data_IF_632367593213
#
_entry.id   IF_632367593213
#
_cell.length_a   1.000
_cell.length_b   1.000
_cell.length_c   1.000
_cell.angle_alpha   90.00
_cell.angle_beta   90.00
_cell.angle_gamma   90.00
#
_symmetry.space_group_name_H-M   'P 1'
#
loop_
_entity.id
_entity.type
_entity.pdbx_description
1 polymer ?
#
# COMPACT_ATOMS: atom_id res chain seq x y z
N UNK A 1 13.90 -0.10 -11.24
CA UNK A 1 12.77 0.95 -10.91
C UNK A 1 12.59 0.70 -9.15
N UNK A 2 12.32 1.61 -8.49
CA UNK A 2 11.91 1.30 -6.85
C UNK A 2 10.26 0.88 -7.04
N UNK A 3 10.35 -0.29 -6.86
CA UNK A 3 8.64 -0.74 -6.45
C UNK A 3 8.50 -1.11 -4.94
N UNK A 4 7.27 0.11 -4.40
CA UNK A 4 7.00 0.27 -3.05
C UNK A 4 5.69 -0.41 -2.59
N UNK A 5 5.11 -0.81 -2.03
CA UNK A 5 3.94 -1.36 -1.42
C UNK A 5 3.93 -0.52 -1.01
N UNK A 6 2.03 0.39 -0.93
CA UNK A 6 1.37 1.61 -0.34
C UNK A 6 0.24 0.71 0.43
N UNK A 7 0.54 1.11 2.06
CA UNK A 7 -0.39 0.52 2.73
C UNK A 7 -1.76 1.92 2.81
N UNK A 8 -2.81 0.78 3.04
CA UNK A 8 -4.26 1.74 2.71
C UNK A 8 -4.50 3.27 3.28
N UNK A 9 -3.89 3.39 4.37
CA UNK A 9 -3.99 4.59 5.01
C UNK A 9 -3.27 5.89 4.41
N UNK A 10 -2.10 5.45 3.66
CA UNK A 10 -1.25 6.65 2.69
C UNK A 10 -2.05 6.68 1.32
N UNK A 11 -2.63 5.62 0.72
CA UNK A 11 -3.29 5.78 -0.88
C UNK A 11 -4.79 6.65 -0.04
N UNK A 12 -5.30 6.34 1.61
CA UNK A 12 -5.94 7.38 2.08
C UNK A 12 -5.62 8.78 1.82
N UNK A 13 -5.01 9.21 2.44
CA UNK A 13 -3.73 10.19 2.50
C UNK A 13 -3.78 11.05 1.17
N UNK A 14 -3.26 9.91 -0.14
CA UNK A 14 -2.93 10.41 -1.41
C UNK A 14 -4.21 10.94 -2.00
N UNK A 15 -5.38 10.44 -1.68
CA UNK A 15 -6.79 10.86 -2.31
C UNK A 15 -7.27 11.92 -1.62
N UNK A 16 -7.17 12.11 -0.59
CA UNK A 16 -7.80 12.80 0.60
C UNK A 16 -7.28 14.47 0.66
N UNK A 17 -5.80 14.41 0.55
CA UNK A 17 -5.50 15.59 1.27
C UNK A 17 -4.38 15.99 -0.16
N UNK A 18 -3.66 17.67 0.48
CA UNK A 18 -2.99 18.50 -0.69
C UNK A 18 -1.79 18.95 0.08
N UNK A 19 -1.20 17.95 0.62
CA UNK A 19 -0.09 18.41 1.27
C UNK A 19 1.06 17.78 0.38
N UNK A 20 2.28 18.96 0.20
CA UNK A 20 3.11 19.22 -0.90
C UNK A 20 3.65 17.72 -0.87
N UNK A 21 4.06 16.83 0.44
CA UNK A 21 4.43 15.26 0.72
C UNK A 21 3.89 14.47 -0.66
N UNK A 22 2.32 14.20 -0.31
CA UNK A 22 1.42 13.25 -1.08
C UNK A 22 1.05 13.95 -2.51
N UNK A 23 1.71 15.57 -2.93
CA UNK A 23 1.25 15.89 -4.11
C UNK A 23 2.93 15.56 -4.89
N UNK A 24 4.05 15.10 -3.94
CA UNK A 24 5.59 14.44 -4.70
C UNK A 24 5.11 13.70 -5.12
N UNK A 25 4.33 12.27 -3.99
CA UNK A 25 4.33 10.97 -4.23
C UNK A 25 3.40 10.83 -5.80
N UNK A 26 2.67 11.62 -5.78
CA UNK A 26 1.50 11.29 -7.03
C UNK A 26 2.34 11.47 -8.11
N UNK A 27 3.05 12.21 -8.30
CA UNK A 27 4.39 13.15 -9.08
C UNK A 27 4.88 11.90 -9.41
N UNK A 28 5.73 11.85 -8.44
CA UNK A 28 6.79 10.65 -8.51
C UNK A 28 6.41 9.60 -9.16
N UNK A 29 5.09 8.65 -8.86
CA UNK A 29 4.46 7.86 -9.40
C UNK A 29 3.90 7.82 -10.84
N UNK A 30 3.60 8.70 -11.35
CA UNK A 30 2.73 9.95 -12.53
C UNK A 30 4.34 9.60 -13.60
N UNK A 31 5.69 10.12 -12.76
CA UNK A 31 6.82 10.41 -13.87
C UNK A 31 7.22 9.36 -14.12
N UNK A 32 6.76 7.82 -13.30
CA UNK A 32 7.70 6.48 -13.26
C UNK A 32 8.83 6.85 -12.41
N UNK A 33 9.12 7.53 -11.37
CA UNK A 33 10.59 7.61 -10.51
C UNK A 33 9.90 6.14 -9.44
N UNK A 34 9.02 6.28 -9.38
CA UNK A 34 8.63 4.76 -8.66
C UNK A 34 7.07 4.18 -8.91
N UNK A 35 7.73 2.75 -8.61
CA UNK A 35 6.55 2.14 -9.05
C UNK A 35 5.19 1.54 -7.66
N UNK A 36 4.36 2.38 -8.12
CA UNK A 36 3.28 2.04 -6.47
C UNK A 36 2.48 0.69 -6.95
N UNK A 37 2.53 0.29 -5.77
CA UNK A 37 1.85 -1.18 -5.62
C UNK A 37 1.32 -1.52 -4.78
N UNK A 38 -0.53 -1.31 -4.76
CA UNK A 38 -1.65 -1.87 -3.38
C UNK A 38 -2.10 -2.93 -3.56
N UNK A 39 -2.27 -3.56 -2.51
CA UNK A 39 -2.92 -5.20 -2.60
C UNK A 39 -4.33 -4.76 -2.78
N UNK A 40 -5.41 -5.30 -3.61
CA UNK A 40 -6.48 -5.44 -3.91
C UNK A 40 -7.47 -5.33 -2.79
N UNK A 41 -6.96 -5.69 -1.75
CA UNK A 41 -7.56 -5.33 0.20
C UNK A 41 -7.67 -4.17 0.34
N UNK A 42 -6.72 -2.93 -0.50
CA UNK A 42 -6.80 -1.79 0.05
C UNK A 42 -8.50 -1.42 -0.60
N UNK A 43 -8.82 -1.97 -1.74
CA UNK A 43 -10.05 -1.17 -1.73
C UNK A 43 -11.33 -2.00 -1.10
N UNK A 44 -11.46 -2.95 -0.45
CA UNK A 44 -12.60 -2.37 0.36
C UNK A 44 -12.24 -1.35 2.03
N UNK A 45 -10.94 -1.54 1.76
CA UNK A 45 -10.07 -0.86 3.52
C UNK A 45 -10.83 0.81 3.65
N UNK A 46 -10.22 1.45 2.06
CA UNK A 46 -10.75 2.53 1.67
C UNK A 46 -12.62 2.93 1.57
N UNK A 47 -12.92 2.06 1.07
CA UNK A 47 -14.60 2.13 0.85
C UNK A 47 -15.20 2.78 2.19
N UNK A 48 -14.73 1.93 3.13
CA UNK A 48 -14.72 1.58 4.90
C UNK A 48 -14.50 3.33 5.07
N UNK A 49 -12.82 3.69 5.30
CA UNK A 49 -12.47 4.98 5.35
C UNK A 49 -13.34 6.22 4.90
N UNK A 50 -13.58 6.17 3.41
CA UNK A 50 -14.22 6.82 2.83
C UNK A 50 -15.39 7.13 2.90
N UNK A 51 -16.22 6.20 3.37
CA UNK A 51 -17.46 6.46 3.68
C UNK A 51 -18.75 6.60 2.25
N UNK A 52 -20.11 6.41 2.53
CA UNK A 52 -20.93 6.53 1.57
C UNK A 52 -20.50 7.47 0.89
N UNK A 53 -20.01 8.83 1.24
CA UNK A 53 -20.69 10.13 -0.17
C UNK A 53 -19.46 10.66 -0.81
N UNK A 54 -18.31 9.55 -0.78
CA UNK A 54 -17.25 9.95 -1.44
C UNK A 54 -16.48 8.62 -1.72
N UNK A 55 -16.43 7.57 -2.05
CA UNK A 55 -16.48 6.42 -1.96
C UNK A 55 -16.00 6.08 -3.09
N UNK A 56 -17.17 6.49 -4.46
CA UNK A 56 -17.17 6.22 -5.56
C UNK A 56 -16.30 6.82 -6.30
N UNK A 57 -16.32 7.99 -6.08
CA UNK A 57 -15.69 9.38 -6.54
C UNK A 57 -13.82 8.79 -6.38
N UNK A 58 -13.68 8.74 -5.17
CA UNK A 58 -12.58 8.23 -4.61
C UNK A 58 -11.69 7.39 -5.30
N UNK A 59 -12.55 6.22 -5.42
CA UNK A 59 -12.06 4.54 -5.82
C UNK A 59 -11.79 5.07 -7.40
N UNK A 60 -12.75 5.98 -7.94
CA UNK A 60 -12.46 5.92 -9.38
C UNK A 60 -10.92 6.80 -9.86
N UNK A 61 -10.82 7.92 -9.02
CA UNK A 61 -9.63 8.79 -8.81
C UNK A 61 -8.75 7.33 -8.50
N UNK A 62 -8.51 7.01 -7.88
CA UNK A 62 -7.94 5.73 -7.24
C UNK A 62 -7.32 4.88 -8.81
N UNK A 63 -8.48 4.24 -9.74
CA UNK A 63 -8.03 3.58 -10.24
C UNK A 63 -7.28 4.18 -11.75
N UNK A 64 -7.45 5.45 -11.85
CA UNK A 64 -7.04 6.32 -12.71
C UNK A 64 -5.66 6.83 -12.46
N UNK A 65 -5.15 6.46 -11.16
CA UNK A 65 -3.76 6.71 -11.13
C UNK A 65 -2.86 5.20 -11.76
N UNK A 66 -1.73 5.82 -11.96
CA UNK A 66 -0.11 5.20 -12.44
C UNK A 66 0.20 3.85 -11.10
N UNK A 67 -0.79 3.24 -10.76
CA UNK A 67 -0.58 2.22 -9.48
C UNK A 67 -0.80 0.81 -10.52
N UNK A 68 0.24 -0.78 -9.53
CA UNK A 68 -0.10 -1.85 -9.83
C UNK A 68 -0.69 -2.08 -8.75
N UNK A 69 -2.42 -2.66 -8.85
CA UNK A 69 -3.33 -3.41 -8.21
C UNK A 69 -3.07 -4.96 -8.25
N UNK A 70 -2.63 -5.28 -7.25
CA UNK A 70 -2.54 -7.05 -7.29
C UNK A 70 -3.63 -7.62 -6.35
N UNK A 71 -4.29 -8.31 -7.18
CA UNK A 71 -5.29 -9.57 -7.05
C UNK A 71 -4.75 -10.51 -5.73
N UNK A 72 -5.38 -10.49 -4.99
CA UNK A 72 -5.63 -11.71 -3.75
C UNK A 72 -5.41 -13.17 -4.58
N UNK A 73 -4.41 -14.33 -5.02
CA UNK A 73 -4.47 -15.35 -5.16
C UNK A 73 -4.44 -16.38 -4.26
N UNK A 74 -4.36 -17.52 -4.35
CA UNK A 74 -4.18 -19.00 -3.45
C UNK A 74 -3.15 -18.46 -2.51
N UNK A 75 -2.23 -17.85 -3.06
CA UNK A 75 -0.55 -18.01 -2.42
C UNK A 75 -0.62 -17.06 -1.36
N UNK A 76 -1.53 -15.81 -2.12
CA UNK A 76 -1.15 -14.43 -1.54
C UNK A 76 -1.87 -15.17 -0.02
N UNK A 77 -3.51 -15.55 -0.36
CA UNK A 77 -4.20 -15.93 1.08
C UNK A 77 -3.27 -16.60 2.11
N UNK A 78 -2.67 -17.60 1.71
CA UNK A 78 -1.90 -18.90 2.27
C UNK A 78 -1.37 -18.00 3.19
N UNK A 79 -0.39 -17.29 2.22
CA UNK A 79 0.46 -16.38 3.07
C UNK A 79 -0.06 -15.37 4.30
N UNK A 80 -0.99 -14.70 3.75
CA UNK A 80 -1.40 -14.16 4.85
C UNK A 80 -2.09 -14.64 6.05
N UNK A 81 -2.64 -15.37 5.70
CA UNK A 81 -2.71 -16.57 7.20
C UNK A 81 -1.66 -17.09 7.72
N UNK A 82 -0.78 -17.44 7.49
CA UNK A 82 1.00 -17.73 8.02
C UNK A 82 1.02 -16.25 8.71
N UNK A 83 1.51 -15.18 8.11
CA UNK A 83 1.52 -14.01 8.83
C UNK A 83 0.96 -13.56 10.32
N UNK A 84 -0.89 -13.72 9.89
CA UNK A 84 -1.50 -13.50 10.56
C UNK A 84 -1.03 -14.32 12.14
N UNK A 85 -0.67 -16.04 11.51
CA UNK A 85 -0.72 -16.88 12.91
C UNK A 85 0.62 -16.58 13.46
N UNK A 86 1.63 -16.76 13.06
CA UNK A 86 3.02 -16.46 13.41
C UNK A 86 2.95 -15.01 14.00
N UNK A 87 3.03 -14.01 13.55
CA UNK A 87 3.50 -12.88 13.44
C UNK A 87 2.18 -11.93 14.28
N UNK A 88 1.32 -12.03 14.37
CA UNK A 88 -0.49 -11.80 15.15
C UNK A 88 -0.70 -10.26 14.33
N UNK A 89 -0.11 -10.17 13.08
CA UNK A 89 -0.60 -8.93 11.96
C UNK A 89 -2.18 -9.17 11.91
N UNK A 90 -2.78 -8.12 11.99
CA UNK A 90 -4.04 -8.07 11.73
C UNK A 90 -4.38 -7.87 10.24
N UNK A 91 -5.51 -9.25 9.69
CA UNK A 91 -6.06 -10.10 8.96
C UNK A 91 -6.23 -9.01 7.42
N UNK A 92 -6.09 -7.91 7.42
CA UNK A 92 -6.16 -7.01 6.59
C UNK A 92 -4.50 -6.34 5.96
N UNK A 93 -3.47 -5.93 7.09
CA UNK A 93 -2.35 -6.20 6.77
C UNK A 93 -1.82 -7.35 6.91
N UNK A 94 -1.77 -8.42 7.00
CA UNK A 94 -1.44 -9.73 6.82
C UNK A 94 -1.76 -9.95 5.10
N UNK A 95 -2.96 -9.31 4.53
CA UNK A 95 -2.96 -9.44 3.59
C UNK A 95 -1.89 -8.63 2.43
N UNK A 96 -1.73 -7.44 2.63
CA UNK A 96 -0.86 -6.59 2.41
C UNK A 96 0.33 -6.43 2.28
N UNK A 97 0.72 -7.34 3.64
CA UNK A 97 2.27 -7.92 3.54
C UNK A 97 2.46 -8.78 2.61
N UNK A 98 1.72 -9.58 2.67
CA UNK A 98 1.42 -11.47 1.85
C UNK A 98 1.92 -10.76 0.23
N UNK A 99 1.08 -9.90 -0.58
CA UNK A 99 1.08 -9.36 -1.61
C UNK A 99 2.64 -8.79 -1.70
N UNK A 100 2.92 -7.68 -1.22
CA UNK A 100 4.17 -6.98 -1.28
C UNK A 100 5.33 -8.21 -1.28
N UNK A 101 5.34 -9.19 -0.22
CA UNK A 101 6.00 -10.32 -0.09
C UNK A 101 6.13 -11.12 -1.23
N UNK A 102 4.99 -11.64 -1.53
CA UNK A 102 4.92 -12.63 -2.89
C UNK A 102 5.55 -12.03 -4.59
N UNK A 103 4.75 -10.56 -4.30
CA UNK A 103 5.63 -9.37 -5.46
C UNK A 103 6.76 -9.47 -5.44
N UNK A 104 7.83 -10.07 -4.49
CA UNK A 104 9.24 -9.39 -3.87
C UNK A 104 9.23 -7.73 -4.06
N UNK A 105 8.49 -7.29 -3.30
CA UNK A 105 8.52 -5.65 -2.62
C UNK A 105 9.28 -5.66 -1.58
N UNK A 106 10.20 -5.09 -1.25
CA UNK A 106 11.30 -5.17 -0.56
C UNK A 106 10.81 -3.79 0.49
N UNK A 107 9.93 -3.12 0.37
CA UNK A 107 9.46 -1.43 0.94
C UNK A 107 8.16 -1.53 1.08
N UNK A 108 7.30 -1.13 2.56
CA UNK A 108 6.24 -1.16 2.17
C UNK A 108 5.93 0.23 2.72
N UNK A 109 5.56 1.43 2.23
CA UNK A 109 5.02 2.97 2.75
C UNK A 109 4.16 2.65 3.82
N UNK A 110 4.13 2.33 5.00
CA UNK A 110 3.00 2.50 5.85
C UNK A 110 3.67 3.33 7.27
N UNK A 111 3.03 4.05 8.06
CA UNK A 111 3.27 4.46 9.55
C UNK A 111 2.30 3.45 10.47
N UNK A 112 2.07 2.45 10.28
CA UNK A 112 1.85 1.43 11.05
C UNK A 112 2.89 0.02 11.78
N UNK A 113 2.72 0.23 13.33
CA UNK A 113 3.50 -0.72 13.73
C UNK A 113 3.21 -2.19 13.37
N UNK A 114 2.38 -2.14 13.06
CA UNK A 114 2.13 -3.81 12.92
C UNK A 114 2.82 -4.81 11.85
N UNK A 115 3.95 -3.77 10.85
CA UNK A 115 4.26 -4.01 9.62
C UNK A 115 5.91 -4.38 10.35
N UNK A 116 6.34 -4.08 11.93
CA UNK A 116 7.32 -3.97 12.37
C UNK A 116 7.95 -5.48 12.67
N UNK A 117 6.64 -6.03 12.61
CA UNK A 117 6.74 -7.99 13.14
C UNK A 117 7.16 -8.41 12.14
N UNK A 118 7.21 -7.69 10.66
CA UNK A 118 7.73 -8.67 9.05
C UNK A 118 8.81 -7.88 8.52
N UNK A 119 9.42 -7.44 9.51
CA UNK A 119 10.16 -6.17 8.49
C UNK A 119 11.63 -6.97 7.82
N UNK A 120 11.80 -7.75 8.12
CA UNK A 120 12.75 -8.83 8.06
C UNK A 120 12.27 -9.49 6.39
N UNK A 121 10.95 -9.93 5.98
CA UNK A 121 10.52 -9.78 4.50
C UNK A 121 10.05 -8.46 3.76
N UNK A 122 9.25 -7.88 4.23
CA UNK A 122 9.37 -6.40 3.91
C UNK A 122 9.15 -4.94 4.90
N UNK A 123 10.28 -4.04 4.28
CA UNK A 123 10.62 -3.60 5.36
C UNK A 123 9.68 -1.91 5.46
N UNK A 124 9.14 -1.71 6.24
CA UNK A 124 8.52 -0.54 6.19
C UNK A 124 9.66 0.77 6.51
N UNK A 125 8.89 1.71 5.73
CA UNK A 125 9.87 2.78 5.22
C UNK A 125 8.40 4.20 4.97
N UNK A 126 8.89 5.32 6.09
CA UNK A 126 8.23 6.31 5.56
C UNK A 126 8.13 7.32 4.69
N UNK A 127 6.91 7.94 4.17
CA UNK A 127 7.13 8.65 3.49
C UNK A 127 7.71 9.44 2.27
N UNK A 128 8.91 10.25 3.98
CA UNK A 128 10.03 10.66 3.23
C UNK A 128 11.39 9.60 2.46
N UNK A 129 11.14 8.44 3.49
CA UNK A 129 12.31 7.53 2.42
C UNK A 129 11.51 7.26 0.86
N UNK A 130 10.33 6.97 0.79
CA UNK A 130 10.17 6.95 0.01
C UNK A 130 9.85 7.96 -1.24
N UNK A 131 9.96 9.29 -0.83
CA UNK A 131 10.22 10.28 -1.71
C UNK A 131 11.90 10.22 -1.84
N UNK A 132 12.48 10.13 -0.89
CA UNK A 132 14.18 10.11 -1.90
C UNK A 132 14.25 8.82 -2.57
N UNK A 133 13.42 7.49 -2.75
CA UNK A 133 13.30 6.92 -4.23
C UNK A 133 13.21 7.06 -5.13
N UNK A 134 11.92 8.17 -5.24
CA UNK A 134 11.88 8.36 -6.50
C UNK A 134 12.56 9.85 -6.95
N UNK A 135 14.10 9.81 -6.32
CA UNK A 135 14.74 10.91 -6.93
C UNK A 135 16.08 10.46 -7.84
#
# INVERSE_FOLDING_TARGET
MNKILIDTMHIYALLTTRESSYVKLSQALDDEKITGVISVTTLPELIIFLGRDIYRKKINELLSLNLEIIDTDRTIAIRAGELHMTYKLPPGDALIAATGISENIKHVLTDDGHFDAVENFIKPINLKTALKMGR
#
